data_IF_531732676822
#
_entry.id   IF_531732676822
#
_cell.length_a   1.000
_cell.length_b   1.000
_cell.length_c   1.000
_cell.angle_alpha   90.00
_cell.angle_beta   90.00
_cell.angle_gamma   90.00
#
_symmetry.space_group_name_H-M   'P 1'
#
loop_
_entity.id
_entity.type
_entity.pdbx_description
1 polymer ?
#
# COMPACT_ATOMS: atom_id res chain seq x y z
N UNK A 1 13.16 16.09 11.28
CA UNK A 1 12.76 15.27 9.79
C UNK A 1 13.77 14.00 9.36
N UNK A 2 12.72 12.67 9.02
CA UNK A 2 13.49 11.18 9.14
C UNK A 2 14.20 11.82 7.62
N UNK A 3 15.66 11.25 7.96
CA UNK A 3 16.49 11.36 6.43
C UNK A 3 15.64 9.72 5.78
N UNK A 4 15.32 9.67 4.61
CA UNK A 4 14.50 8.89 3.78
C UNK A 4 15.82 8.47 3.49
N UNK A 5 16.94 8.28 3.15
CA UNK A 5 17.98 7.96 2.63
C UNK A 5 18.35 6.68 3.15
N UNK A 6 18.35 7.11 4.12
CA UNK A 6 19.02 6.36 5.76
C UNK A 6 17.48 5.17 5.51
N UNK A 7 16.48 5.36 5.42
CA UNK A 7 15.30 4.29 5.45
C UNK A 7 15.87 3.75 3.82
N UNK A 8 15.47 3.90 2.99
CA UNK A 8 15.73 3.39 1.64
C UNK A 8 16.84 2.29 1.49
N UNK A 9 18.22 2.60 2.09
CA UNK A 9 18.70 1.43 2.62
C UNK A 9 18.13 0.20 2.81
N UNK A 10 17.58 0.32 3.98
CA UNK A 10 17.38 -0.80 4.22
C UNK A 10 15.57 -1.37 3.93
N UNK A 11 14.91 -0.83 3.08
CA UNK A 11 13.73 -0.52 2.45
C UNK A 11 13.87 -2.06 1.89
N UNK A 12 14.15 -2.87 0.97
CA UNK A 12 14.19 -3.90 0.52
C UNK A 12 14.81 -5.21 1.63
N UNK A 13 15.31 -4.95 2.72
CA UNK A 13 15.58 -6.27 3.56
C UNK A 13 14.03 -6.20 4.35
N UNK A 14 13.37 -5.39 4.57
CA UNK A 14 12.38 -5.38 5.42
C UNK A 14 10.94 -5.54 4.58
N UNK A 15 10.93 -4.94 3.77
CA UNK A 15 10.21 -5.19 2.73
C UNK A 15 10.40 -5.99 1.20
N UNK A 16 10.76 -7.12 1.25
CA UNK A 16 11.47 -7.86 -0.06
C UNK A 16 10.29 -8.19 -1.05
N UNK A 17 10.47 -8.19 -2.19
CA UNK A 17 9.56 -9.08 -3.09
C UNK A 17 9.09 -10.63 -2.27
N UNK A 18 7.81 -10.39 -2.32
CA UNK A 18 6.62 -11.29 -2.23
C UNK A 18 5.99 -12.27 -3.63
N UNK A 19 6.40 -13.29 -3.72
CA UNK A 19 5.75 -13.90 -4.79
C UNK A 19 4.30 -14.16 -4.73
N UNK A 20 3.76 -14.47 -3.97
CA UNK A 20 2.09 -14.03 -3.54
C UNK A 20 1.73 -13.43 -3.70
N UNK A 21 2.40 -12.10 -3.20
CA UNK A 21 1.48 -11.17 -4.00
C UNK A 21 1.12 -10.79 -5.13
N UNK A 22 2.45 -11.24 -6.01
CA UNK A 22 2.74 -10.95 -8.00
C UNK A 22 1.58 -12.08 -8.10
N UNK A 23 1.33 -13.16 -7.74
CA UNK A 23 0.56 -14.43 -8.07
C UNK A 23 -0.84 -14.00 -8.03
N UNK A 24 -1.35 -13.34 -6.52
CA UNK A 24 -2.86 -12.93 -6.06
C UNK A 24 -3.56 -11.66 -7.45
N UNK A 25 -2.54 -10.79 -7.79
CA UNK A 25 -2.71 -9.51 -8.41
C UNK A 25 -2.99 -9.76 -10.25
N UNK A 26 -1.77 -11.17 -10.16
CA UNK A 26 -2.13 -11.71 -12.02
C UNK A 26 -3.68 -12.59 -11.79
N UNK A 27 -4.01 -13.48 -10.33
CA UNK A 27 -5.41 -14.34 -10.68
C UNK A 27 -5.91 -13.20 -10.60
N UNK A 28 -6.50 -12.16 -11.13
CA UNK A 28 -7.23 -10.72 -11.70
C UNK A 28 -6.91 -10.77 -12.51
N UNK A 29 -5.81 -10.76 -13.61
CA UNK A 29 -5.29 -10.32 -14.76
C UNK A 29 -5.75 -10.92 -16.01
N UNK A 30 -6.09 -12.35 -15.69
CA UNK A 30 -6.15 -13.59 -16.15
C UNK A 30 -6.93 -13.39 -17.77
N UNK A 31 -7.93 -12.37 -18.01
CA UNK A 31 -8.89 -12.37 -18.91
C UNK A 31 -8.45 -10.90 -19.25
N UNK A 32 -7.39 -10.43 -19.26
CA UNK A 32 -6.65 -8.79 -19.86
C UNK A 32 -5.90 -9.19 -20.85
N UNK A 33 -5.88 -9.14 -22.44
CA UNK A 33 -4.69 -8.81 -23.07
C UNK A 33 -3.45 -7.81 -23.12
N UNK A 34 -4.22 -6.94 -22.24
CA UNK A 34 -3.09 -5.35 -22.14
C UNK A 34 -3.70 -5.32 -20.63
N UNK A 35 -3.50 -5.69 -20.05
CA UNK A 35 -3.95 -4.81 -18.34
C UNK A 35 -2.81 -3.93 -18.23
N UNK A 36 -3.70 -2.34 -17.81
CA UNK A 36 -2.95 -1.15 -18.10
C UNK A 36 -3.13 -1.51 -15.97
N UNK A 37 -2.07 -1.40 -14.86
CA UNK A 37 -2.07 -0.84 -14.18
C UNK A 37 -1.57 -0.15 -13.08
N UNK A 38 -1.87 0.36 -12.39
CA UNK A 38 -1.43 1.65 -11.38
C UNK A 38 -1.24 1.10 -9.97
N UNK A 39 -0.19 1.41 -9.74
CA UNK A 39 0.23 0.92 -8.34
C UNK A 39 0.37 2.50 -7.55
N UNK A 40 -0.34 2.63 -6.53
CA UNK A 40 -0.43 3.62 -5.59
C UNK A 40 0.14 3.56 -4.49
N UNK A 41 1.44 4.75 -3.96
CA UNK A 41 2.53 4.98 -3.04
C UNK A 41 3.30 3.72 -3.10
N UNK A 42 3.45 3.75 -4.10
CA UNK A 42 4.39 2.69 -4.85
C UNK A 42 5.60 2.04 -3.64
N UNK A 43 6.10 2.99 -2.72
CA UNK A 43 7.53 3.33 -2.39
C UNK A 43 8.36 3.08 -3.63
N UNK A 44 9.48 1.64 -2.88
CA UNK A 44 10.66 1.08 -3.83
C UNK A 44 9.62 -0.07 -4.82
N UNK A 45 8.77 -0.20 -4.78
CA UNK A 45 7.84 -0.84 -5.59
C UNK A 45 8.92 -2.53 -5.73
N UNK A 46 8.58 -3.29 -4.75
CA UNK A 46 9.47 -4.95 -5.30
C UNK A 46 8.62 -5.50 -5.97
N UNK A 47 8.51 -5.36 -7.46
CA UNK A 47 7.68 -6.31 -7.97
C UNK A 47 9.18 -6.68 -9.05
N UNK A 48 8.70 -7.95 -9.46
CA UNK A 48 9.46 -8.54 -10.36
C UNK A 48 9.89 -7.67 -11.90
N UNK A 49 11.37 -8.31 -12.24
CA UNK A 49 11.36 -7.94 -13.68
C UNK A 49 10.52 -8.65 -14.92
N UNK A 50 9.93 -9.62 -14.57
CA UNK A 50 9.15 -10.98 -14.85
C UNK A 50 8.02 -9.92 -15.14
N UNK A 51 6.98 -9.45 -13.86
CA UNK A 51 5.83 -8.96 -13.92
C UNK A 51 6.11 -7.49 -14.84
N UNK A 52 6.95 -6.68 -14.52
CA UNK A 52 7.44 -5.48 -15.40
C UNK A 52 7.12 -5.97 -17.04
N UNK A 53 7.76 -6.61 -17.82
CA UNK A 53 7.89 -7.46 -18.40
C UNK A 53 6.48 -7.63 -19.50
N UNK A 54 5.64 -8.24 -18.38
CA UNK A 54 4.56 -8.61 -18.96
C UNK A 54 3.17 -7.27 -18.83
N UNK A 55 3.75 -6.01 -18.10
CA UNK A 55 2.01 -5.90 -18.13
C UNK A 55 2.74 -4.30 -18.06
N UNK A 56 2.02 -3.49 -18.43
CA UNK A 56 1.92 -1.58 -18.69
C UNK A 56 1.62 -1.19 -16.84
N UNK A 57 2.20 -1.01 -16.15
CA UNK A 57 2.42 -0.07 -14.91
C UNK A 57 2.64 1.22 -14.85
N UNK A 58 1.89 1.35 -14.33
CA UNK A 58 1.59 3.38 -13.77
C UNK A 58 1.86 3.08 -12.08
N UNK A 59 2.87 3.69 -11.33
CA UNK A 59 3.41 3.91 -10.67
C UNK A 59 3.48 5.71 -10.11
N UNK A 60 2.77 5.73 -9.04
CA UNK A 60 2.56 7.16 -8.34
C UNK A 60 3.41 6.86 -6.83
N UNK A 61 3.95 8.14 -6.16
CA UNK A 61 4.29 8.18 -4.84
C UNK A 61 4.46 9.67 -4.44
N UNK A 62 3.73 10.22 -3.60
CA UNK A 62 4.17 11.39 -2.94
C UNK A 62 5.61 12.04 -2.78
N UNK A 63 6.46 10.89 -2.09
CA UNK A 63 7.94 11.14 -1.87
C UNK A 63 8.54 11.13 -2.81
N UNK A 64 8.88 12.42 -3.71
CA UNK A 64 10.26 12.53 -4.57
C UNK A 64 11.14 11.41 -4.56
N UNK A 65 11.47 11.31 -3.73
CA UNK A 65 12.71 10.42 -3.41
C UNK A 65 12.78 8.69 -3.95
N UNK A 66 11.32 8.57 -3.39
CA UNK A 66 10.75 7.07 -4.03
C UNK A 66 10.73 7.27 -5.43
N UNK A 67 9.90 8.28 -6.38
CA UNK A 67 9.94 8.19 -7.81
C UNK A 67 11.02 8.43 -8.60
N UNK A 68 12.41 9.33 -8.05
CA UNK A 68 13.42 9.44 -8.63
C UNK A 68 14.36 8.32 -8.53
N UNK A 69 14.22 7.49 -7.73
CA UNK A 69 15.16 6.33 -7.07
C UNK A 69 14.53 5.31 -8.30
N UNK A 70 13.57 5.06 -8.16
CA UNK A 70 12.11 4.11 -9.14
C UNK A 70 13.09 4.86 -10.57
N UNK A 71 12.61 5.81 -11.09
CA UNK A 71 13.15 6.08 -12.67
C UNK A 71 14.23 5.86 -13.27
N UNK A 72 15.42 6.04 -12.02
CA UNK A 72 16.72 5.75 -12.29
C UNK A 72 16.72 4.28 -12.55
N UNK A 73 16.25 3.51 -11.78
CA UNK A 73 16.14 2.22 -12.04
C UNK A 73 15.23 1.17 -12.95
N UNK A 74 14.42 1.89 -13.17
CA UNK A 74 13.62 0.94 -14.30
C UNK A 74 12.97 1.57 -15.66
N UNK A 75 13.10 3.06 -15.82
CA UNK A 75 12.80 4.16 -16.99
C UNK A 75 13.32 3.73 -18.06
N UNK A 76 14.73 3.59 -18.23
CA UNK A 76 15.30 3.11 -19.06
C UNK A 76 15.77 1.60 -19.57
N UNK A 77 14.88 0.87 -18.87
CA UNK A 77 15.01 -0.98 -19.17
C UNK A 77 13.68 -1.30 -19.48
N UNK A 78 11.95 -0.60 -19.77
CA UNK A 78 11.18 -0.43 -19.90
C UNK A 78 10.42 0.71 -20.32
N UNK A 79 9.66 0.53 -21.33
CA UNK A 79 8.64 0.75 -21.87
C UNK A 79 7.30 0.85 -21.29
N UNK A 80 6.79 0.07 -20.93
CA UNK A 80 5.72 -0.33 -20.53
C UNK A 80 5.43 0.21 -18.94
N UNK A 81 6.87 1.08 -18.03
CA UNK A 81 6.93 1.34 -17.01
C UNK A 81 6.34 2.82 -16.83
N UNK A 82 5.62 4.13 -16.31
CA UNK A 82 5.25 4.98 -15.82
C UNK A 82 5.13 5.64 -14.53
N UNK A 83 6.38 6.35 -14.56
CA UNK A 83 6.34 6.73 -12.90
C UNK A 83 5.96 8.65 -12.45
N UNK A 84 5.13 8.70 -12.05
CA UNK A 84 4.36 9.98 -11.69
C UNK A 84 5.15 10.60 -10.03
N UNK A 85 4.91 11.54 -9.70
CA UNK A 85 5.00 12.16 -8.45
C UNK A 85 3.57 12.61 -8.43
N UNK A 86 3.00 12.12 -7.34
CA UNK A 86 1.55 12.42 -7.78
C UNK A 86 1.26 12.00 -5.61
N UNK A 87 -0.06 12.76 -5.48
CA UNK A 87 -0.15 12.78 -3.93
C UNK A 87 -1.61 11.40 -4.37
N UNK A 88 -1.90 10.48 -3.50
CA UNK A 88 -2.69 9.59 -3.41
C UNK A 88 -4.20 10.44 -3.64
N UNK A 89 -4.46 11.29 -3.21
CA UNK A 89 -5.92 12.17 -3.13
C UNK A 89 -6.16 12.90 -4.92
N UNK A 90 -5.03 13.09 -4.70
CA UNK A 90 -4.93 13.78 -6.49
C UNK A 90 -4.79 13.11 -7.84
N UNK A 91 -4.94 11.84 -7.34
CA UNK A 91 -4.94 10.96 -8.54
C UNK A 91 -5.30 10.67 -9.95
N UNK A 92 -6.61 11.41 -9.58
CA UNK A 92 -8.07 11.32 -10.66
C UNK A 92 -7.67 12.92 -11.46
N UNK A 93 -6.85 13.77 -10.90
CA UNK A 93 -6.77 15.41 -11.86
C UNK A 93 -5.62 15.00 -12.92
N UNK A 94 -4.71 13.72 -12.74
CA UNK A 94 -3.83 13.88 -13.84
C UNK A 94 -3.11 12.16 -14.64
N UNK A 95 -4.76 11.61 -14.14
CA UNK A 95 -4.74 10.47 -14.81
C UNK A 95 -6.23 9.92 -15.19
N UNK A 96 -6.07 9.44 -16.55
CA UNK A 96 -6.92 9.23 -17.62
C UNK A 96 -8.17 8.43 -16.38
N UNK A 97 -9.48 8.96 -16.92
CA UNK A 97 -10.33 7.77 -16.70
C UNK A 97 -10.82 6.67 -17.38
N UNK A 98 -11.42 5.66 -17.00
CA UNK A 98 -11.92 4.62 -17.21
C UNK A 98 -10.67 3.84 -18.27
N UNK A 99 -9.50 3.59 -17.66
CA UNK A 99 -7.89 3.36 -18.30
C UNK A 99 -7.35 2.45 -17.70
N UNK A 100 -7.56 2.21 -16.30
CA UNK A 100 -6.73 1.17 -15.57
C UNK A 100 -7.66 -0.05 -15.61
N UNK A 101 -7.27 -1.60 -15.71
CA UNK A 101 -7.50 -2.89 -15.34
C UNK A 101 -7.61 -2.96 -13.94
N UNK A 102 -6.90 -2.04 -13.00
CA UNK A 102 -6.31 -3.03 -11.95
C UNK A 102 -5.78 -1.64 -11.27
N UNK A 103 -5.87 -1.33 -10.24
CA UNK A 103 -5.09 -0.31 -9.22
C UNK A 103 -4.68 -1.25 -7.99
N UNK A 104 -3.67 -0.79 -7.39
CA UNK A 104 -3.06 -1.43 -6.09
C UNK A 104 -2.65 -0.64 -5.53
N UNK A 105 -2.55 -0.82 -4.03
CA UNK A 105 -2.36 -0.18 -3.21
C UNK A 105 -2.02 -0.88 -1.70
N UNK A 106 -0.81 -1.09 -1.53
CA UNK A 106 -0.46 -2.88 -0.73
C UNK A 106 0.47 -1.91 0.47
N UNK A 107 1.17 -3.22 1.66
CA UNK A 107 1.89 -2.44 2.26
C UNK A 107 1.52 -1.53 3.61
N UNK A 108 0.30 -1.54 3.63
CA UNK A 108 -0.19 -0.41 5.23
C UNK A 108 -0.08 0.73 3.98
N UNK A 109 -0.06 1.39 2.95
CA UNK A 109 -0.22 2.41 2.69
C UNK A 109 -1.52 3.46 2.33
N UNK A 110 -2.03 2.72 2.35
CA UNK A 110 -3.79 3.03 2.70
C UNK A 110 -3.74 4.11 4.01
N UNK A 111 -3.17 3.79 4.96
CA UNK A 111 -3.41 3.92 6.41
C UNK A 111 -2.74 5.76 6.71
N UNK A 112 -2.15 6.07 5.87
CA UNK A 112 -1.45 7.45 5.89
C UNK A 112 -2.40 8.20 4.89
N UNK A 113 -3.64 7.82 4.75
CA UNK A 113 -4.82 8.76 4.40
C UNK A 113 -5.44 9.22 5.17
N UNK A 114 -5.00 9.34 6.59
CA UNK A 114 -5.44 9.86 7.83
C UNK A 114 -6.75 10.13 8.29
N UNK A 115 -7.90 9.99 7.45
CA UNK A 115 -9.42 9.60 7.89
C UNK A 115 -10.13 8.74 7.07
N UNK A 116 -11.13 8.30 7.27
CA UNK A 116 -11.96 7.98 6.32
C UNK A 116 -12.66 8.68 5.11
N UNK A 117 -12.81 10.14 5.20
CA UNK A 117 -12.89 11.01 4.05
C UNK A 117 -12.32 11.07 2.98
N UNK A 118 -11.03 11.16 2.88
CA UNK A 118 -9.68 10.83 2.38
C UNK A 118 -9.77 9.90 1.45
N UNK A 119 -9.61 8.74 2.33
CA UNK A 119 -9.75 7.20 2.31
C UNK A 119 -10.67 7.07 1.28
N UNK A 120 -12.32 7.85 1.61
CA UNK A 120 -13.43 6.70 0.76
C UNK A 120 -13.09 8.34 -0.53
N UNK A 121 -12.45 9.40 -0.46
CA UNK A 121 -12.13 10.34 -1.85
C UNK A 121 -10.93 9.17 -2.57
N UNK A 122 -10.24 8.83 -2.41
CA UNK A 122 -9.35 7.94 -2.84
C UNK A 122 -9.94 6.80 -3.85
N UNK A 123 -10.89 6.23 -3.16
CA UNK A 123 -11.86 5.14 -3.38
C UNK A 123 -12.65 5.73 -4.75
N UNK A 124 -13.20 6.69 -4.53
CA UNK A 124 -13.96 7.31 -5.72
C UNK A 124 -13.25 7.13 -6.43
N UNK A 125 -12.29 8.50 -6.79
CA UNK A 125 -11.45 8.92 -7.52
C UNK A 125 -10.87 7.24 -8.33
N UNK A 126 -10.53 6.46 -7.52
CA UNK A 126 -9.42 5.07 -8.06
C UNK A 126 -11.16 4.14 -9.18
N UNK A 127 -12.27 4.16 -8.66
CA UNK A 127 -13.47 3.68 -9.41
C UNK A 127 -13.55 4.47 -10.60
N UNK A 128 -13.69 5.68 -10.55
CA UNK A 128 -13.87 6.29 -12.08
C UNK A 128 -12.51 6.39 -13.06
N UNK A 129 -10.81 6.31 -12.38
CA UNK A 129 -9.27 5.67 -13.42
C UNK A 129 -10.10 4.04 -13.42
N UNK A 130 -10.64 3.15 -13.04
CA UNK A 130 -10.99 1.69 -13.73
C UNK A 130 -11.77 1.98 -14.54
N UNK A 131 -11.65 0.80 -15.82
CA UNK A 131 -12.50 0.44 -16.45
C UNK A 131 -13.15 -0.51 -15.47
N UNK A 132 -14.70 -0.86 -16.96
CA UNK A 132 -15.52 -1.44 -16.10
C UNK A 132 -15.11 -3.03 -15.84
N UNK A 133 -16.03 -3.42 -14.56
CA UNK A 133 -15.34 -4.91 -14.11
C UNK A 133 -13.71 -4.47 -14.00
N UNK A 134 -12.98 -3.30 -13.67
CA UNK A 134 -11.61 -3.42 -12.78
C UNK A 134 -11.70 -3.27 -11.86
N UNK A 135 -10.75 -3.43 -11.02
CA UNK A 135 -10.41 -3.66 -9.67
C UNK A 135 -9.58 -2.97 -8.90
N UNK A 136 -10.07 -2.48 -7.63
CA UNK A 136 -8.69 -1.99 -6.65
C UNK A 136 -8.30 -3.52 -5.53
N UNK A 137 -7.03 -3.25 -5.23
CA UNK A 137 -6.98 -4.51 -4.62
C UNK A 137 -5.68 -3.47 -2.80
N UNK A 138 -6.41 -3.37 -2.19
CA UNK A 138 -5.87 -2.99 -0.81
C UNK A 138 -5.11 -4.04 -0.11
N UNK A 139 -3.80 -3.77 0.24
CA UNK A 139 -2.87 -4.76 1.25
C UNK A 139 -2.62 -3.83 2.40
N UNK A 140 -3.63 -4.25 3.55
CA UNK A 140 -2.92 -3.64 5.05
C UNK A 140 -2.45 -4.99 5.49
N UNK A 141 -2.41 -4.97 7.14
CA UNK A 141 -1.89 -5.62 8.34
C UNK A 141 -3.15 -5.66 8.61
N UNK A 142 -3.86 -6.86 9.50
CA UNK A 142 -5.10 -6.88 10.49
C UNK A 142 -4.67 -6.26 11.69
N UNK A 143 -5.45 -5.26 11.73
CA UNK A 143 -5.83 -4.07 12.74
C UNK A 143 -6.72 -4.55 13.60
N UNK A 144 -7.14 -5.42 13.31
CA UNK A 144 -8.55 -5.85 14.60
C UNK A 144 -7.63 -6.91 15.45
N UNK A 145 -6.54 -7.80 15.50
CA UNK A 145 -5.42 -8.08 16.11
C UNK A 145 -5.11 -7.52 17.66
N UNK A 146 -5.44 -6.19 17.42
CA UNK A 146 -5.11 -5.25 18.27
C UNK A 146 -5.96 -4.51 18.93
N UNK A 147 -5.44 -4.10 20.12
CA UNK A 147 -6.35 -3.50 20.80
C UNK A 147 -6.16 -1.65 20.74
N UNK A 148 -7.32 -1.08 19.61
CA UNK A 148 -7.02 0.18 19.40
C UNK A 148 -7.48 1.22 20.55
N UNK A 149 -7.74 0.73 21.76
CA UNK A 149 -7.95 1.23 23.28
C UNK A 149 -6.72 1.85 23.81
N UNK A 150 -5.71 1.05 23.66
CA UNK A 150 -4.20 1.44 24.19
C UNK A 150 -4.16 2.46 23.70
N UNK A 151 -3.00 3.17 24.63
CA UNK A 151 -2.54 4.64 24.18
C UNK A 151 -1.66 4.02 23.11
N UNK A 152 -0.47 3.52 23.03
CA UNK A 152 0.81 2.74 22.85
C UNK A 152 0.31 1.38 21.96
N UNK A 153 0.45 1.21 20.93
CA UNK A 153 0.40 -0.31 20.24
C UNK A 153 1.38 -0.88 19.69
N UNK A 154 2.26 -1.44 20.50
CA UNK A 154 3.80 -1.98 19.69
C UNK A 154 3.38 -3.24 18.31
N UNK A 155 3.65 -3.18 17.33
CA UNK A 155 3.75 -4.31 16.58
C UNK A 155 5.00 -5.53 16.55
N UNK A 156 5.01 -6.79 16.21
CA UNK A 156 6.13 -7.56 16.53
C UNK A 156 7.09 -6.99 15.52
N UNK A 157 8.43 -6.82 15.87
CA UNK A 157 9.40 -6.48 15.20
C UNK A 157 9.66 -7.38 14.03
N UNK A 158 9.90 -6.81 13.00
CA UNK A 158 10.72 -7.52 11.70
C UNK A 158 11.63 -7.41 11.70
N UNK A 159 12.67 -8.66 11.69
CA UNK A 159 13.73 -8.82 11.57
C UNK A 159 14.53 -9.41 10.11
N UNK A 160 15.21 -8.73 10.55
CA UNK A 160 16.68 -9.68 8.88
C UNK A 160 18.17 -9.23 9.30
N UNK A 161 18.95 -10.03 8.44
CA UNK A 161 20.26 -10.06 8.30
C UNK A 161 21.09 -8.83 8.91
N UNK A 162 20.26 -7.49 8.53
CA UNK A 162 20.99 -6.08 8.88
C UNK A 162 20.55 -5.51 9.86
N UNK A 163 19.87 -6.37 10.48
CA UNK A 163 19.15 -5.37 11.85
C UNK A 163 17.33 -6.15 12.28
N UNK A 164 16.82 -5.42 13.00
CA UNK A 164 15.31 -5.31 12.99
C UNK A 164 14.47 -3.64 13.15
N UNK A 165 13.34 -3.72 12.66
CA UNK A 165 12.44 -2.86 12.45
C UNK A 165 11.56 -2.90 12.89
N UNK A 166 11.54 -1.95 13.95
CA UNK A 166 10.07 -1.84 15.31
C UNK A 166 9.32 -0.61 15.04
N UNK A 167 7.90 -0.58 14.87
CA UNK A 167 7.03 0.07 14.90
C UNK A 167 5.85 -0.24 15.97
N UNK A 168 5.60 0.86 16.18
CA UNK A 168 4.15 1.52 17.24
C UNK A 168 2.70 2.23 16.73
N UNK A 169 2.17 2.32 17.24
CA UNK A 169 1.01 3.45 17.04
C UNK A 169 0.92 4.15 18.06
N UNK A 170 1.00 5.69 18.62
CA UNK A 170 0.37 6.23 19.76
C UNK A 170 -1.07 7.09 19.34
N UNK A 171 -2.19 6.56 20.17
CA UNK A 171 -3.00 7.63 20.40
C UNK A 171 -2.72 8.92 20.08
N UNK A 172 -3.49 9.63 19.20
CA UNK A 172 -3.53 10.74 19.13
C UNK A 172 -4.56 11.46 20.34
N UNK A 173 -4.50 12.61 21.05
CA UNK A 173 -5.27 12.59 22.25
C UNK A 173 -6.06 13.86 21.94
N UNK A 174 -5.79 14.57 20.85
CA UNK A 174 -6.71 15.54 20.29
C UNK A 174 -7.63 14.67 18.74
N UNK A 175 -7.87 13.59 18.44
CA UNK A 175 -8.20 13.06 17.57
C UNK A 175 -8.43 11.19 17.38
N UNK A 176 -9.11 11.15 16.31
CA UNK A 176 -9.69 9.38 16.81
C UNK A 176 -8.75 8.97 15.59
N UNK A 177 -7.44 9.49 15.96
CA UNK A 177 -6.42 9.22 14.67
C UNK A 177 -5.02 8.27 15.84
N UNK A 178 -4.10 8.16 14.74
CA UNK A 178 -2.91 7.36 15.58
C UNK A 178 -1.61 8.09 14.67
N UNK A 179 -0.62 8.32 15.57
CA UNK A 179 0.35 8.71 15.14
C UNK A 179 2.11 7.13 14.97
N UNK A 180 2.21 7.06 14.08
CA UNK A 180 2.97 6.38 13.36
C UNK A 180 4.60 6.58 14.08
N UNK A 181 5.15 5.50 15.17
CA UNK A 181 6.45 5.76 15.75
C UNK A 181 7.01 4.87 14.56
N UNK A 182 8.76 4.84 14.39
CA UNK A 182 9.37 3.70 13.99
C UNK A 182 10.69 3.90 14.21
N UNK A 183 11.69 2.74 14.19
CA UNK A 183 13.12 2.83 14.03
C UNK A 183 13.67 1.49 13.54
N UNK A 184 14.66 1.86 12.83
CA UNK A 184 15.37 0.46 12.91
C UNK A 184 16.48 0.17 13.74
N UNK A 185 17.06 -0.71 14.05
CA UNK A 185 18.03 -0.87 15.15
C UNK A 185 19.03 -1.51 14.83
N UNK A 186 19.94 -1.32 13.68
CA UNK A 186 20.55 -2.16 12.95
C UNK A 186 21.99 -3.06 13.55
N UNK A 187 22.03 -4.15 13.11
CA UNK A 187 23.25 -5.11 13.79
C UNK A 187 24.42 -4.71 14.34
N UNK A 188 24.91 -3.19 13.26
CA UNK A 188 25.88 -2.80 13.51
C UNK A 188 25.90 -1.24 13.38
N UNK A 189 26.20 -0.51 14.36
CA UNK A 189 25.71 1.27 13.92
C UNK A 189 24.40 2.12 15.21
N UNK A 190 24.20 2.94 15.13
CA UNK A 190 23.12 3.73 15.84
C UNK A 190 21.88 3.75 14.96
N UNK A 191 20.77 3.54 16.18
CA UNK A 191 19.35 3.29 15.89
C UNK A 191 19.11 4.74 14.59
N UNK A 192 18.16 4.22 13.92
CA UNK A 192 18.08 5.37 12.80
C UNK A 192 16.11 5.26 12.90
N UNK A 193 15.94 6.97 13.12
CA UNK A 193 14.12 7.18 13.35
C UNK A 193 14.04 6.41 11.86
N UNK A 194 12.96 5.87 11.81
CA UNK A 194 11.90 5.99 10.39
C UNK A 194 10.98 6.86 10.32
N UNK A 195 10.38 7.00 11.30
CA UNK A 195 9.02 7.76 11.05
C UNK A 195 8.81 8.55 12.42
N UNK A 196 8.43 9.99 12.54
CA UNK A 196 8.27 10.59 13.85
C UNK A 196 7.31 11.18 13.67
N UNK A 197 6.06 10.64 14.32
CA UNK A 197 4.79 11.25 14.26
C UNK A 197 3.97 11.55 13.18
N UNK A 198 4.43 10.86 12.02
CA UNK A 198 3.03 10.66 10.97
C UNK A 198 1.94 9.87 11.28
N UNK A 199 0.50 11.01 10.98
CA UNK A 199 -1.08 10.87 10.88
C UNK A 199 -0.79 9.53 10.55
N UNK A 200 -1.44 8.78 11.08
CA UNK A 200 -2.30 7.61 10.25
C UNK A 200 -3.59 6.97 10.60
N UNK A 201 -4.31 6.43 10.18
CA UNK A 201 -5.75 5.85 10.64
C UNK A 201 -5.76 4.17 10.27
N UNK A 202 -5.51 3.87 11.50
CA UNK A 202 -6.04 2.12 11.31
C UNK A 202 -6.85 1.42 10.66
N UNK A 203 -6.81 1.47 9.34
CA UNK A 203 -7.77 0.98 8.80
C UNK A 203 -8.45 -0.51 8.54
N UNK A 204 -10.09 -0.68 8.89
CA UNK A 204 -9.79 -2.26 9.11
C UNK A 204 -11.05 -2.22 7.80
N UNK A 205 -11.82 -4.04 7.82
CA UNK A 205 -12.75 -4.40 7.27
C UNK A 205 -14.02 -3.63 6.98
N UNK A 206 -14.68 -3.29 8.37
CA UNK A 206 -15.90 -2.73 8.52
C UNK A 206 -15.94 -1.16 7.81
N UNK A 207 -14.85 0.01 8.11
CA UNK A 207 -14.79 0.75 7.53
C UNK A 207 -14.73 0.62 5.87
N UNK A 208 -13.61 0.06 5.27
CA UNK A 208 -13.52 -0.31 4.05
C UNK A 208 -14.79 -0.76 3.15
N UNK A 209 -15.67 -1.60 4.08
CA UNK A 209 -16.81 -2.35 3.56
C UNK A 209 -17.75 -1.36 3.46
N UNK A 210 -18.33 -0.66 4.62
CA UNK A 210 -19.19 0.60 4.56
C UNK A 210 -18.42 1.78 3.51
N UNK A 211 -17.51 1.95 3.59
CA UNK A 211 -17.38 2.82 1.94
C UNK A 211 -17.39 2.05 0.93
N UNK A 212 -17.10 0.99 0.49
CA UNK A 212 -17.23 -0.05 -0.81
C UNK A 212 -18.41 0.18 -0.83
N UNK A 213 -19.71 -0.13 0.19
CA UNK A 213 -21.15 -0.29 -0.31
C UNK A 213 -21.73 1.57 -0.55
N UNK A 214 -21.08 2.32 0.04
CA UNK A 214 -21.74 3.92 0.15
C UNK A 214 -21.47 4.11 -1.60
N UNK A 215 -19.90 4.02 -1.97
CA UNK A 215 -19.76 3.86 -3.51
C UNK A 215 -20.37 3.25 -4.55
N UNK A 216 -20.90 1.93 -4.09
CA UNK A 216 -21.51 1.07 -4.79
C UNK A 216 -20.53 0.31 -5.91
N UNK A 217 -19.70 -0.26 -5.40
CA UNK A 217 -18.68 -1.16 -5.72
C UNK A 217 -20.01 -2.41 -6.02
N UNK A 218 -19.17 -2.96 -7.46
CA UNK A 218 -20.48 -4.32 -7.68
C UNK A 218 -19.80 -5.49 -7.09
N UNK A 219 -18.90 -5.70 -6.19
CA UNK A 219 -18.63 -6.86 -5.39
C UNK A 219 -17.36 -6.31 -4.76
N UNK A 220 -17.21 -6.86 -3.12
CA UNK A 220 -16.32 -6.88 -2.27
C UNK A 220 -15.96 -7.71 -1.57
N UNK A 221 -14.39 -8.26 -2.04
CA UNK A 221 -14.28 -9.63 -1.38
C UNK A 221 -12.91 -9.50 -0.11
N UNK A 222 -12.58 -10.10 0.85
CA UNK A 222 -11.56 -9.65 1.65
C UNK A 222 -11.05 -11.38 2.27
N UNK A 223 -9.90 -11.20 2.30
CA UNK A 223 -9.08 -11.97 2.38
C UNK A 223 -7.85 -12.32 3.87
N UNK A 224 -7.83 -13.49 4.32
CA UNK A 224 -6.67 -12.96 5.12
C UNK A 224 -4.74 -13.18 4.92
N UNK A 225 -5.08 -13.14 4.04
CA UNK A 225 -3.54 -13.26 2.58
C UNK A 225 -3.12 -13.33 1.55
N UNK A 226 -2.40 -13.13 0.81
CA UNK A 226 -2.21 -13.39 -0.83
C UNK A 226 -2.60 -14.80 -1.68
N UNK A 227 -2.89 -15.53 -0.36
CA UNK A 227 -2.70 -17.44 -0.97
C UNK A 227 -4.33 -17.21 -0.75
N UNK A 228 -4.93 -16.20 -0.96
CA UNK A 228 -6.78 -16.50 -0.62
C UNK A 228 -7.10 -17.02 0.69
N UNK A 229 -6.84 -17.23 1.64
CA UNK A 229 -7.57 -17.60 3.08
C UNK A 229 -8.66 -16.65 3.09
N UNK A 230 -9.69 -17.59 3.85
CA UNK A 230 -10.52 -16.38 4.28
C UNK A 230 -10.23 -15.80 5.31
N UNK A 231 -10.90 -14.35 5.58
CA UNK A 231 -10.50 -13.55 6.64
C UNK A 231 -11.25 -13.52 7.69
N UNK A 232 -10.39 -13.97 8.90
CA UNK A 232 -10.26 -14.03 9.95
C UNK A 232 -9.69 -13.41 10.97
N UNK A 233 -10.50 -13.51 12.16
CA UNK A 233 -9.96 -12.23 13.28
C UNK A 233 -8.48 -12.10 13.68
N UNK A 234 -7.65 -13.38 13.57
CA UNK A 234 -6.43 -13.70 13.80
C UNK A 234 -5.70 -13.37 12.33
N UNK A 235 -5.96 -13.66 11.28
CA UNK A 235 -5.17 -13.31 10.17
C UNK A 235 -4.36 -12.22 10.21
N UNK A 236 -3.44 -12.48 9.40
CA UNK A 236 -1.74 -11.95 9.16
C UNK A 236 -2.01 -10.32 8.99
N UNK A 237 -2.93 -10.52 7.71
CA UNK A 237 -3.62 -9.30 6.81
C UNK A 237 -4.98 -9.46 6.64
N UNK A 238 -5.58 -7.96 6.22
CA UNK A 238 -6.59 -7.38 5.48
C UNK A 238 -6.62 -7.38 4.20
N UNK A 239 -6.32 -8.47 3.15
CA UNK A 239 -6.22 -8.02 2.06
C UNK A 239 -7.83 -7.51 1.07
N UNK A 240 -8.51 -7.00 0.76
CA UNK A 240 -9.88 -6.51 -0.07
C UNK A 240 -9.57 -6.34 -1.48
N UNK A 241 -10.30 -6.92 -2.32
CA UNK A 241 -10.88 -6.96 -3.57
C UNK A 241 -11.81 -5.96 -3.62
N UNK A 242 -12.10 -4.75 -4.59
CA UNK A 242 -13.34 -4.26 -4.91
C UNK A 242 -13.37 -3.94 -6.03
N UNK A 243 -14.68 -4.37 -6.51
CA UNK A 243 -14.54 -4.52 -8.43
C UNK A 243 -15.86 -3.35 -8.45
N UNK A 244 -15.56 -2.66 -9.43
CA UNK A 244 -15.84 -1.78 -10.09
C UNK A 244 -17.28 -2.00 -11.05
#
# INVERSE_FOLDING_TARGET
MVNIVDWLDYYSDFFPHQDKEVEFIESYLKNYDNAKLLYVECGMAPLSKDFLSKYDVTFTDKFSEYTTLLNKRLIHKNNRVHIFNLDPIDIARYLAKDFFTTIFCLHNKMIFMQDDVLIKKFLFDSKMLLKENGKIIIGLSNFSKYDLQKDIIEFPAVNCSRGSLKVHLSKDKESASYRLGGEIVPSNGKTIQISQNEKVFPLGLETIKKIAEELKFSSIEFFGDYSKSPFEKNSSNLVCVLTK
#
